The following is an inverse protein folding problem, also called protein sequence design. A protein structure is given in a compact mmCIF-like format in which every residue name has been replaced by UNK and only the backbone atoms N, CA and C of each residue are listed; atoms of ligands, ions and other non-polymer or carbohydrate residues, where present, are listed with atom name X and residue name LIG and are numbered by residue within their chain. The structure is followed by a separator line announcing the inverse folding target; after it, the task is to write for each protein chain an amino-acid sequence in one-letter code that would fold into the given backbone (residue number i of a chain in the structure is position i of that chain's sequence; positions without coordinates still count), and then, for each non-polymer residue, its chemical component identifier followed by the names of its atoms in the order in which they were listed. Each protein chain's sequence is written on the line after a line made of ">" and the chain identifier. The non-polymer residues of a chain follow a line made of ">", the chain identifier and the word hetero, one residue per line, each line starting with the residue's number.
data_IF_955815263713
#
_entry.id   IF_955815263713
#
_cell.length_a   1.000
_cell.length_b   1.000
_cell.length_c   1.000
_cell.angle_alpha   90.00
_cell.angle_beta   90.00
_cell.angle_gamma   90.00
#
_symmetry.space_group_name_H-M   'P 1'
#
loop_
_entity.id
_entity.type
_entity.pdbx_description
1 polymer ?
#
# COMPACT_ATOMS: atom_id res chain seq x y z
N UNK A 1 6.32 1.44 8.53
CA UNK A 1 6.03 2.63 9.13
C UNK A 1 4.63 2.99 9.12
N UNK A 2 4.35 3.32 10.01
CA UNK A 2 3.17 3.85 10.32
C UNK A 2 2.79 5.46 10.80
N UNK A 3 1.79 6.23 9.90
CA UNK A 3 1.78 7.47 10.46
C UNK A 3 1.51 7.93 11.61
N UNK A 4 2.58 9.17 12.06
CA UNK A 4 2.17 9.52 13.47
C UNK A 4 1.48 11.64 13.20
N UNK A 5 1.80 12.36 12.14
CA UNK A 5 1.19 13.40 12.17
C UNK A 5 1.51 13.61 10.75
N UNK A 6 0.50 14.30 10.34
CA UNK A 6 0.53 15.53 8.91
C UNK A 6 0.38 16.54 9.34
N UNK A 7 1.01 17.45 8.88
CA UNK A 7 1.38 19.02 8.62
C UNK A 7 1.25 19.28 7.03
N UNK A 8 0.08 19.82 6.66
CA UNK A 8 -0.06 20.31 5.30
C UNK A 8 0.03 22.20 5.30
N UNK A 9 0.98 22.76 4.66
CA UNK A 9 1.10 24.10 4.24
C UNK A 9 0.08 24.42 2.65
N UNK A 10 -0.36 25.52 2.94
CA UNK A 10 -1.05 25.80 1.35
C UNK A 10 -1.42 27.42 1.76
N UNK A 11 -0.34 28.10 0.35
CA UNK A 11 -0.65 29.85 0.72
C UNK A 11 -0.34 30.28 2.34
N UNK A 12 0.12 29.79 2.94
CA UNK A 12 0.84 29.84 3.48
C UNK A 12 -0.18 30.00 5.40
N UNK A 13 -1.24 28.82 4.93
CA UNK A 13 -2.01 28.38 5.98
C UNK A 13 -1.18 26.97 6.34
N UNK A 14 -1.52 27.05 7.58
CA UNK A 14 -1.25 25.32 7.89
C UNK A 14 -2.19 24.37 8.92
N UNK A 15 -2.34 23.10 8.32
CA UNK A 15 -3.56 22.51 9.11
C UNK A 15 -2.35 21.26 9.56
N UNK A 16 -2.95 21.02 10.33
CA UNK A 16 -2.96 18.89 10.89
C UNK A 16 -3.75 18.27 10.67
N UNK A 17 -3.17 17.23 10.16
CA UNK A 17 -4.11 16.28 9.88
C UNK A 17 -3.80 14.95 10.92
N UNK A 18 -4.63 14.00 11.31
CA UNK A 18 -4.46 12.98 11.75
C UNK A 18 -5.45 11.61 10.72
N UNK A 19 -4.59 10.64 10.37
CA UNK A 19 -5.32 9.78 10.01
C UNK A 19 -4.21 8.55 9.91
N UNK A 20 -5.26 7.21 9.45
CA UNK A 20 -4.59 5.84 9.46
C UNK A 20 -3.92 6.09 8.26
N UNK A 21 -2.70 6.08 8.06
CA UNK A 21 -1.72 5.49 6.85
C UNK A 21 -0.89 4.93 7.59
N UNK A 22 -0.11 3.96 6.62
CA UNK A 22 0.68 3.33 6.42
C UNK A 22 1.76 3.31 5.15
N UNK A 23 3.43 3.48 5.50
CA UNK A 23 4.12 3.25 4.61
C UNK A 23 5.14 2.15 4.70
N UNK A 24 5.49 1.43 3.18
CA UNK A 24 5.93 0.12 3.56
C UNK A 24 7.55 0.33 2.76
N UNK A 25 8.98 0.66 3.05
CA UNK A 25 10.05 0.32 1.86
C UNK A 25 10.30 -0.46 2.20
N UNK A 26 10.94 -1.56 0.59
CA UNK A 26 11.65 -3.13 0.96
C UNK A 26 11.95 -2.94 -0.78
N UNK A 27 13.37 -3.44 -0.68
CA UNK A 27 14.18 -4.49 -1.88
C UNK A 27 13.58 -3.33 -2.82
N UNK A 28 14.58 -1.66 -2.83
CA UNK A 28 13.94 -0.53 -3.91
C UNK A 28 12.36 -0.63 -4.21
N UNK A 29 11.62 -0.71 -3.41
CA UNK A 29 10.38 -0.17 -3.51
C UNK A 29 9.30 0.58 -2.32
N UNK A 30 8.52 1.19 -2.95
CA UNK A 30 7.37 1.97 -1.84
C UNK A 30 6.44 1.39 -2.23
N UNK A 31 5.34 1.31 -1.05
CA UNK A 31 3.62 1.48 -1.48
C UNK A 31 3.49 2.22 0.08
N UNK A 32 2.24 2.98 -0.10
CA UNK A 32 1.56 3.71 1.10
C UNK A 32 -0.40 3.39 0.35
N UNK A 33 -0.50 3.81 1.85
CA UNK A 33 -2.63 3.68 1.78
C UNK A 33 -2.84 4.00 3.04
N UNK A 34 -4.06 5.10 2.63
CA UNK A 34 -4.91 5.83 3.32
C UNK A 34 -6.31 6.43 3.00
N UNK A 35 -7.42 6.35 3.96
CA UNK A 35 -8.44 7.23 3.41
C UNK A 35 -8.46 8.48 3.56
N UNK A 36 -8.65 9.53 2.57
CA UNK A 36 -8.47 10.41 2.23
C UNK A 36 -10.00 11.76 2.58
N UNK A 37 -9.98 11.42 3.84
CA UNK A 37 -11.12 11.93 3.89
C UNK A 37 -11.69 14.11 3.19
N UNK A 38 -10.50 14.05 2.92
CA UNK A 38 -10.40 16.00 2.33
C UNK A 38 -11.34 15.69 1.04
N UNK A 39 -11.10 14.48 0.16
CA UNK A 39 -11.65 14.28 -1.03
C UNK A 39 -12.62 12.83 -1.22
N UNK A 40 -13.05 12.56 0.05
CA UNK A 40 -13.96 11.61 0.47
C UNK A 40 -13.45 10.41 -0.64
N UNK A 41 -12.29 10.00 -0.76
CA UNK A 41 -11.64 8.70 -1.26
C UNK A 41 -10.72 8.23 -0.76
N UNK A 42 -10.00 7.24 -1.79
CA UNK A 42 -8.78 6.55 -0.70
C UNK A 42 -7.48 7.01 -1.75
N UNK A 43 -6.37 6.95 -1.25
CA UNK A 43 -5.46 7.96 -1.63
C UNK A 43 -4.13 6.22 -0.92
N UNK A 44 -3.63 6.11 -2.27
CA UNK A 44 -2.75 4.45 -2.64
C UNK A 44 -1.96 4.99 -3.27
N UNK A 45 -0.35 4.67 -3.47
CA UNK A 45 0.63 4.63 -4.17
C UNK A 45 1.71 3.69 -4.51
N UNK A 46 2.44 3.23 -5.06
CA UNK A 46 3.51 2.18 -4.92
C UNK A 46 4.15 2.69 -6.25
N UNK A 47 5.81 2.15 -6.08
CA UNK A 47 6.47 2.06 -7.19
C UNK A 47 8.10 2.27 -6.87
N UNK A 48 8.94 2.75 -7.10
CA UNK A 48 10.89 2.10 -6.60
C UNK A 48 10.72 3.84 -5.66
N UNK A 49 12.02 2.94 -5.46
CA UNK A 49 12.44 3.85 -4.01
C UNK A 49 14.17 3.78 -4.19
N UNK A 50 14.73 4.35 -3.98
CA UNK A 50 16.13 4.57 -3.94
C UNK A 50 16.76 5.90 -3.24
N UNK A 51 17.89 5.90 -2.59
CA UNK A 51 18.67 6.13 -1.84
C UNK A 51 19.56 7.38 -2.44
N UNK A 52 19.79 8.58 -3.10
CA UNK A 52 20.48 9.18 -3.89
C UNK A 52 20.70 10.25 -3.33
N UNK A 53 21.98 10.74 -2.97
CA UNK A 53 23.00 11.93 -2.54
C UNK A 53 22.46 12.50 -1.51
N UNK A 54 21.71 11.55 -0.39
CA UNK A 54 20.67 12.04 0.46
C UNK A 54 19.48 12.40 0.52
N UNK A 55 19.23 12.04 -0.30
CA UNK A 55 17.54 12.77 -0.85
C UNK A 55 17.13 11.22 -0.75
N UNK A 56 15.60 10.83 -0.52
CA UNK A 56 15.09 9.73 -1.39
C UNK A 56 14.28 9.94 -2.35
N UNK A 57 14.70 8.96 -3.70
CA UNK A 57 13.67 9.30 -4.48
C UNK A 57 12.73 8.46 -4.61
N UNK A 58 11.28 8.84 -5.08
CA UNK A 58 10.29 7.81 -5.25
C UNK A 58 9.94 8.06 -6.51
N UNK A 59 9.93 7.51 -7.69
CA UNK A 59 9.14 6.82 -8.41
C UNK A 59 7.89 6.21 -8.63
N UNK A 60 6.99 6.65 -8.85
CA UNK A 60 5.60 6.17 -8.67
C UNK A 60 5.58 5.46 -9.91
N UNK A 61 4.91 4.28 -9.46
CA UNK A 61 4.07 3.34 -11.15
C UNK A 61 2.69 3.33 -11.40
N UNK A 62 2.34 3.06 -9.58
CA UNK A 62 0.49 2.55 -9.95
C UNK A 62 0.28 3.44 -8.89
N UNK A 63 -1.14 4.01 -8.68
CA UNK A 63 -2.14 4.45 -7.79
C UNK A 63 -3.38 3.75 -7.82
N UNK A 64 -4.01 4.52 -7.28
CA UNK A 64 -5.97 4.07 -6.98
C UNK A 64 -6.29 4.37 -8.40
N UNK A 65 -5.93 5.56 -9.31
CA UNK A 65 -6.66 5.48 -10.89
C UNK A 65 -5.63 4.74 -11.84
N UNK A 66 -4.67 3.97 -11.56
CA UNK A 66 -3.89 3.19 -12.15
C UNK A 66 -2.49 3.33 -12.69
N UNK A 67 -1.84 2.88 -13.69
CA UNK A 67 -0.72 3.00 -13.93
C UNK A 67 -0.06 4.30 -14.31
N UNK A 68 0.77 4.76 -13.56
CA UNK A 68 1.45 6.29 -13.61
C UNK A 68 3.07 6.36 -14.47
N UNK A 69 3.12 6.93 -14.65
CA UNK A 69 4.51 7.33 -14.61
C UNK A 69 4.91 9.11 -15.87
N UNK A 70 6.22 9.36 -15.49
CA UNK A 70 6.59 10.87 -15.74
C UNK A 70 6.74 11.52 -14.45
N UNK A 71 6.81 11.04 -13.23
CA UNK A 71 6.94 11.61 -11.80
C UNK A 71 8.04 11.12 -11.42
N UNK A 72 8.83 12.13 -10.57
CA UNK A 72 9.73 11.37 -9.73
C UNK A 72 9.60 12.12 -8.63
N UNK A 73 9.67 12.18 -7.08
CA UNK A 73 9.96 12.90 -6.03
C UNK A 73 10.89 12.84 -5.13
N UNK A 74 11.87 13.74 -5.49
CA UNK A 74 12.82 13.97 -4.28
C UNK A 74 12.13 14.61 -2.88
N UNK A 75 12.38 13.42 -1.85
CA UNK A 75 11.99 13.47 -0.95
C UNK A 75 12.77 13.30 0.15
N UNK A 76 12.96 14.54 1.00
CA UNK A 76 13.46 14.92 2.38
C UNK A 76 13.51 14.41 3.57
N UNK A 77 14.18 13.15 4.04
CA UNK A 77 14.25 12.33 4.63
C UNK A 77 15.33 13.12 6.19
N UNK A 78 14.44 13.29 7.25
CA UNK A 78 15.03 13.72 8.71
C UNK A 78 15.22 12.45 9.44
N UNK A 79 15.69 11.62 10.28
CA UNK A 79 15.50 10.66 11.25
C UNK A 79 15.77 11.25 12.20
N UNK A 80 14.40 10.98 12.68
CA UNK A 80 14.17 10.84 14.62
C UNK A 80 13.81 9.95 15.07
N UNK A 81 13.71 9.57 16.53
CA UNK A 81 14.24 8.63 17.79
C UNK A 81 13.25 7.22 17.38
N UNK A 82 11.79 7.88 17.04
CA UNK A 82 11.34 7.00 16.39
C UNK A 82 10.93 5.98 15.39
N UNK A 83 11.66 7.03 14.33
CA UNK A 83 11.29 6.62 13.09
C UNK A 83 12.12 7.34 12.04
N UNK A 84 11.52 8.46 10.89
CA UNK A 84 11.58 9.82 10.56
C UNK A 84 10.29 10.75 10.28
N UNK A 85 10.94 11.65 9.63
CA UNK A 85 10.09 13.07 9.00
C UNK A 85 10.34 13.36 7.58
N UNK A 86 9.63 13.07 7.14
CA UNK A 86 9.16 13.24 5.29
C UNK A 86 8.98 15.07 4.83
N UNK A 87 9.93 15.71 4.38
CA UNK A 87 9.14 16.66 3.97
C UNK A 87 8.83 16.54 2.25
N UNK A 88 7.78 16.99 1.84
CA UNK A 88 7.62 17.26 0.24
C UNK A 88 7.16 18.76 -0.25
N UNK A 89 7.93 19.37 -0.86
CA UNK A 89 7.72 20.27 -1.14
C UNK A 89 7.22 21.11 -2.58
N UNK A 90 6.14 21.76 -2.66
CA UNK A 90 5.73 22.20 -4.04
C UNK A 90 5.17 20.63 -4.73
N UNK A 91 4.11 20.18 -3.84
CA UNK A 91 3.43 19.01 -4.26
C UNK A 91 2.28 19.60 -5.21
N UNK A 92 2.46 19.19 -6.30
CA UNK A 92 0.96 19.40 -7.13
C UNK A 92 -0.36 18.83 -6.62
N UNK A 93 -1.19 19.53 -6.17
CA UNK A 93 -2.10 18.19 -5.95
C UNK A 93 -3.34 18.98 -6.41
N UNK A 94 -4.71 18.80 -7.01
CA UNK A 94 -5.82 18.57 -7.88
C UNK A 94 -6.35 19.70 -7.88
N UNK A 95 -6.35 20.63 -9.05
CA UNK A 95 -6.94 21.74 -9.81
C UNK A 95 -6.15 22.54 -9.53
N UNK A 96 -4.32 21.77 -9.78
CA UNK A 96 -3.09 22.72 -9.63
C UNK A 96 -2.73 23.44 -8.42
N UNK A 97 -3.19 23.05 -7.00
CA UNK A 97 -2.54 23.56 -5.85
C UNK A 97 -1.63 23.50 -5.52
N UNK A 98 -0.53 23.91 -4.74
CA UNK A 98 0.83 23.37 -4.79
C UNK A 98 0.70 23.52 -3.03
N UNK A 99 1.48 22.49 -2.22
CA UNK A 99 1.33 22.23 -0.92
C UNK A 99 2.79 21.73 -0.68
N UNK A 100 3.12 22.56 0.73
CA UNK A 100 3.74 21.73 0.99
C UNK A 100 3.63 20.50 2.38
N UNK A 101 4.35 19.09 2.08
CA UNK A 101 3.34 18.32 3.23
C UNK A 101 4.68 17.95 4.03
N UNK A 102 4.82 18.29 5.49
CA UNK A 102 5.73 17.37 6.03
C UNK A 102 4.70 15.95 7.16
N UNK A 103 5.32 14.46 6.73
CA UNK A 103 4.49 13.55 7.50
C UNK A 103 5.65 12.90 8.36
N UNK A 104 5.06 12.70 9.79
CA UNK A 104 5.93 12.43 10.76
C UNK A 104 6.03 10.86 11.14
N UNK A 105 6.25 9.98 10.37
CA UNK A 105 6.53 8.71 10.67
C UNK A 105 7.33 7.61 11.55
N UNK A 106 6.22 6.92 12.41
CA UNK A 106 7.09 6.06 13.19
C UNK A 106 7.70 4.32 12.72
N UNK A 107 8.18 4.13 12.89
CA UNK A 107 8.79 2.64 12.64
C UNK A 107 7.79 1.79 13.49
N UNK A 108 6.76 1.07 12.64
CA UNK A 108 5.97 -0.20 13.19
C UNK A 108 7.00 -1.29 12.95
N UNK A 109 7.42 -1.86 12.22
CA UNK A 109 8.62 -3.22 12.79
C UNK A 109 9.59 -3.05 11.44
N UNK A 110 10.68 -4.11 11.90
CA UNK A 110 11.53 -4.55 10.82
C UNK A 110 11.69 -5.89 10.24
N UNK A 111 10.78 -7.01 10.66
CA UNK A 111 10.09 -8.44 10.38
C UNK A 111 10.17 -8.47 8.57
N UNK A 112 11.27 -9.28 8.48
CA UNK A 112 11.85 -9.73 7.20
C UNK A 112 10.80 -11.24 6.98
N UNK A 113 10.22 -11.63 5.85
CA UNK A 113 9.77 -12.88 5.47
C UNK A 113 10.56 -13.06 3.89
N UNK A 114 9.91 -14.35 3.28
CA UNK A 114 10.31 -14.47 1.92
C UNK A 114 9.27 -13.81 1.08
N UNK A 115 8.28 -13.34 1.36
CA UNK A 115 7.57 -12.97 0.24
C UNK A 115 7.73 -11.41 0.17
N UNK A 116 8.75 -10.82 1.43
CA UNK A 116 8.75 -9.35 1.39
C UNK A 116 8.95 -8.74 -0.42
N UNK A 117 8.25 -7.38 -0.54
CA UNK A 117 8.18 -6.75 -1.78
C UNK A 117 7.13 -6.53 -2.64
N UNK A 118 7.28 -5.83 -3.55
CA UNK A 118 6.03 -5.12 -4.46
C UNK A 118 5.21 -6.42 -5.53
N UNK A 119 4.47 -6.78 -5.40
CA UNK A 119 3.28 -7.55 -6.08
C UNK A 119 2.40 -7.42 -7.22
N UNK A 120 2.26 -7.57 -8.29
CA UNK A 120 1.50 -7.42 -9.73
C UNK A 120 0.69 -9.09 -9.29
N UNK A 121 -0.86 -8.94 -9.34
CA UNK A 121 -1.56 -10.16 -9.67
C UNK A 121 -1.76 -10.12 -11.10
N UNK A 122 -1.42 -11.65 -11.15
CA UNK A 122 -1.36 -12.14 -12.59
C UNK A 122 -2.40 -12.89 -13.06
N UNK A 123 -2.97 -13.89 -12.09
CA UNK A 123 -3.94 -14.30 -12.45
C UNK A 123 -4.78 -14.68 -11.25
N UNK A 124 -6.52 -14.60 -11.21
CA UNK A 124 -7.11 -14.71 -10.20
C UNK A 124 -7.69 -15.81 -10.65
N UNK A 125 -8.72 -17.28 -9.81
CA UNK A 125 -9.29 -18.11 -9.92
C UNK A 125 -10.41 -17.62 -8.82
N UNK A 126 -11.58 -17.87 -8.95
CA UNK A 126 -12.27 -17.56 -8.27
C UNK A 126 -13.97 -17.71 -9.16
N UNK A 127 -14.95 -17.99 -8.45
CA UNK A 127 -16.31 -18.67 -9.14
C UNK A 127 -17.38 -17.24 -8.80
N UNK A 128 -16.54 -16.20 -8.27
CA UNK A 128 -17.36 -14.64 -8.24
C UNK A 128 -18.38 -14.14 -8.91
N UNK A 129 -19.36 -14.48 -9.97
CA UNK A 129 -20.14 -14.32 -10.53
C UNK A 129 -19.80 -12.94 -11.19
N UNK A 130 -20.00 -12.10 -10.45
CA UNK A 130 -19.99 -10.38 -10.90
C UNK A 130 -18.95 -9.55 -10.50
N UNK A 131 -17.47 -10.41 -10.85
CA UNK A 131 -16.51 -9.52 -10.34
C UNK A 131 -16.00 -10.36 -12.14
N UNK A 132 -15.30 -8.39 -12.89
CA UNK A 132 -14.16 -8.61 -14.07
C UNK A 132 -13.58 -7.58 -13.93
N UNK A 133 -12.75 -7.51 -14.87
CA UNK A 133 -11.62 -6.68 -14.81
C UNK A 133 -10.71 -6.61 -13.75
N UNK A 134 -10.09 -7.45 -12.79
CA UNK A 134 -9.87 -7.73 -11.58
C UNK A 134 -8.30 -7.57 -11.51
N UNK A 135 -8.01 -6.55 -10.82
CA UNK A 135 -6.20 -5.79 -10.91
C UNK A 135 -5.80 -5.96 -9.48
N UNK A 136 -4.81 -6.09 -9.07
CA UNK A 136 -4.22 -6.01 -7.56
C UNK A 136 -2.42 -5.58 -7.74
N UNK A 137 -2.55 -4.74 -6.63
CA UNK A 137 -1.28 -4.61 -6.68
C UNK A 137 -0.90 -4.66 -4.91
N UNK A 138 -0.23 -5.83 -4.58
CA UNK A 138 0.14 -6.35 -3.51
C UNK A 138 1.84 -5.98 -2.70
N UNK A 139 1.57 -5.09 -1.45
CA UNK A 139 3.25 -4.93 -1.10
C UNK A 139 3.53 -5.81 0.25
N UNK A 140 4.21 -6.40 0.14
CA UNK A 140 4.29 -7.33 2.08
C UNK A 140 6.12 -6.62 2.02
N UNK A 141 5.88 -6.13 3.77
CA UNK A 141 7.01 -6.14 4.12
C UNK A 141 7.18 -5.30 5.63
N UNK A 142 8.58 -5.59 5.90
CA UNK A 142 8.44 -5.02 7.41
C UNK A 142 7.15 -5.67 8.21
N UNK A 143 6.75 -6.99 8.65
CA UNK A 143 5.73 -7.37 8.89
C UNK A 143 4.38 -6.73 8.54
N UNK A 144 4.17 -6.83 7.37
CA UNK A 144 2.55 -5.69 7.51
C UNK A 144 2.26 -5.93 5.70
N UNK A 145 1.26 -6.23 5.77
CA UNK A 145 0.98 -5.89 4.17
C UNK A 145 -0.34 -4.62 3.80
N UNK A 146 -0.05 -4.25 2.37
CA UNK A 146 -0.68 -3.04 1.90
C UNK A 146 -1.12 -3.87 0.45
N UNK A 147 -2.75 -4.13 0.36
CA UNK A 147 -3.49 -4.36 -1.39
C UNK A 147 -3.90 -3.16 -1.65
N UNK A 148 -4.25 -2.77 -3.16
CA UNK A 148 -4.80 -1.89 -3.95
C UNK A 148 -5.88 -2.83 -4.96
N UNK A 149 -7.08 -2.84 -4.69
CA UNK A 149 -7.73 -3.35 -6.01
C UNK A 149 -8.28 -2.80 -7.18
N UNK A 150 -8.44 -2.68 -8.04
CA UNK A 150 -9.10 -1.69 -9.34
C UNK A 150 -10.11 -3.15 -9.81
N UNK A 151 -11.12 -3.39 -9.87
CA UNK A 151 -12.46 -4.06 -10.29
C UNK A 151 -13.32 -3.81 -10.76
N UNK A 152 -14.22 -4.43 -11.81
CA UNK A 152 -15.38 -3.92 -12.36
C UNK A 152 -16.77 -5.16 -11.48
N UNK A 153 -17.32 -4.59 -10.43
CA UNK A 153 -18.11 -5.26 -9.77
C UNK A 153 -19.94 -4.68 -10.56
N UNK A 154 -20.87 -5.95 -10.92
CA UNK A 154 -21.68 -5.71 -11.73
C UNK A 154 -21.62 -4.59 -13.01
N UNK A 155 -20.56 -4.04 -13.32
CA UNK A 155 -20.36 -3.51 -14.04
C UNK A 155 -19.81 -2.35 -14.13
N UNK A 156 -19.87 -1.86 -12.70
CA UNK A 156 -19.58 -0.38 -11.93
C UNK A 156 -18.20 -0.67 -11.83
N UNK A 157 -16.78 0.33 -12.02
CA UNK A 157 -15.61 0.27 -11.22
C UNK A 157 -15.59 0.56 -9.73
N UNK A 158 -14.79 -0.20 -9.26
CA UNK A 158 -14.47 -0.53 -7.85
C UNK A 158 -13.45 -0.33 -7.44
N UNK A 159 -12.98 0.58 -6.61
CA UNK A 159 -11.56 0.87 -6.08
C UNK A 159 -11.73 0.91 -4.87
N UNK A 160 -10.25 -0.22 -4.71
CA UNK A 160 -10.68 -1.18 -2.54
C UNK A 160 -9.33 -1.15 -2.25
N UNK A 161 -9.29 -0.52 -1.04
CA UNK A 161 -7.75 -0.99 -0.58
C UNK A 161 -7.90 -1.74 1.18
N UNK A 162 -6.58 -1.85 1.64
CA UNK A 162 -6.61 -2.67 2.77
C UNK A 162 -4.96 -2.58 3.48
N UNK A 163 -4.56 -2.49 4.72
CA UNK A 163 -3.76 -2.81 4.92
C UNK A 163 -3.69 -3.37 6.46
N UNK A 164 -2.69 -4.14 6.62
CA UNK A 164 -2.76 -4.52 8.11
C UNK A 164 -1.18 -4.99 8.54
N UNK A 165 -1.56 -6.08 9.53
CA UNK A 165 -0.26 -7.04 9.86
C UNK A 165 -0.02 -7.79 8.95
N UNK A 166 0.89 -8.44 8.79
CA UNK A 166 1.98 -9.90 8.58
C UNK A 166 2.53 -10.64 9.25
N UNK A 167 2.12 -11.92 9.13
CA UNK A 167 3.10 -12.75 9.69
C UNK A 167 3.10 -14.36 9.19
N UNK A 168 4.08 -15.03 9.29
CA UNK A 168 4.17 -16.49 8.46
C UNK A 168 4.52 -17.30 9.72
N UNK A 169 3.61 -18.67 9.86
CA UNK A 169 3.30 -19.29 11.06
C UNK A 169 4.27 -20.24 10.95
N UNK A 170 4.48 -20.95 11.73
CA UNK A 170 4.78 -22.40 11.76
C UNK A 170 5.37 -23.81 10.87
N UNK A 171 3.48 -23.60 9.87
CA UNK A 171 3.61 -24.34 8.74
C UNK A 171 3.87 -23.78 7.59
N UNK A 172 4.36 -22.64 7.72
CA UNK A 172 4.45 -21.67 6.18
C UNK A 172 3.17 -20.96 5.57
N UNK A 173 1.80 -20.69 6.57
CA UNK A 173 0.56 -20.23 6.43
C UNK A 173 1.01 -18.82 6.90
N UNK A 174 0.68 -17.65 5.93
CA UNK A 174 0.32 -16.60 6.53
C UNK A 174 -0.66 -15.99 7.28
N UNK A 175 -0.01 -15.43 8.06
CA UNK A 175 -1.68 -14.58 9.15
C UNK A 175 -1.73 -13.17 8.65
N UNK A 176 -3.38 -12.76 8.11
CA UNK A 176 -2.96 -11.41 8.06
C UNK A 176 -4.19 -11.01 8.82
N UNK A 177 -3.79 -9.61 9.81
CA UNK A 177 -5.06 -9.21 10.36
C UNK A 177 -5.11 -7.26 9.72
N UNK A 178 -6.40 -7.59 9.27
CA UNK A 178 -6.22 -6.08 8.26
C UNK A 178 -6.81 -4.74 9.87
N UNK A 179 -6.16 -3.80 9.27
CA UNK A 179 -5.96 -2.84 10.47
C UNK A 179 -6.93 -1.80 9.72
N UNK A 180 -7.00 -1.55 8.38
CA UNK A 180 -7.55 -0.41 7.83
C UNK A 180 -8.15 -0.73 6.71
N UNK A 181 -9.17 -0.59 5.84
CA UNK A 181 -9.66 -0.90 4.62
C UNK A 181 -10.73 -0.18 4.24
N UNK A 182 -10.97 0.16 3.01
CA UNK A 182 -12.04 0.62 2.22
C UNK A 182 -13.30 -0.17 2.15
N UNK A 183 -13.09 -1.36 2.22
CA UNK A 183 -14.24 -2.58 2.41
C UNK A 183 -14.70 -2.74 3.97
N UNK A 184 -16.12 -1.98 3.71
CA UNK A 184 -16.99 -2.55 5.53
C UNK A 184 -16.89 -3.76 5.69
N UNK A 185 -16.85 -3.65 7.28
CA UNK A 185 -16.40 -4.86 8.22
C UNK A 185 -15.46 -5.09 7.82
N UNK A 186 -14.55 -5.18 6.97
CA UNK A 186 -13.06 -5.78 7.00
C UNK A 186 -12.28 -6.17 8.01
N UNK A 187 -11.76 -4.35 8.67
CA UNK A 187 -11.05 -3.68 9.61
C UNK A 187 -11.24 -4.70 10.89
N UNK A 188 -10.19 -5.42 11.32
CA UNK A 188 -9.94 -5.93 12.66
C UNK A 188 -10.05 -7.49 12.28
N UNK A 189 -10.29 -7.91 10.82
CA UNK A 189 -10.39 -9.26 10.46
C UNK A 189 -9.53 -10.16 10.85
N UNK A 190 -8.82 -11.25 10.26
CA UNK A 190 -7.90 -12.12 11.15
C UNK A 190 -8.16 -12.94 10.30
N UNK A 191 -7.38 -13.29 8.77
CA UNK A 191 -6.84 -14.55 7.53
C UNK A 191 -6.16 -15.16 8.10
N UNK A 192 -6.48 -16.76 7.63
CA UNK A 192 -5.11 -17.35 7.34
C UNK A 192 -5.14 -17.44 5.73
N UNK A 193 -3.77 -17.28 5.30
CA UNK A 193 -3.80 -17.19 3.66
C UNK A 193 -2.77 -18.30 3.17
N UNK A 194 -2.78 -19.14 2.96
CA UNK A 194 -1.92 -20.10 2.47
C UNK A 194 -0.90 -19.39 0.92
N UNK A 195 0.69 -19.48 1.70
CA UNK A 195 0.95 -19.01 0.60
C UNK A 195 2.32 -19.85 -0.16
N UNK A 196 2.75 -19.83 -1.04
CA UNK A 196 3.69 -20.73 -1.88
C UNK A 196 4.62 -19.64 -2.60
N UNK A 197 5.97 -19.55 -2.49
CA UNK A 197 6.90 -19.03 -3.87
C UNK A 197 7.11 -20.25 -4.56
N UNK A 198 6.65 -19.76 -5.54
CA UNK A 198 7.21 -20.65 -7.21
C UNK A 198 8.29 -20.57 -7.53
N UNK A 199 9.18 -19.24 -7.33
CA UNK A 199 10.10 -19.04 -7.25
C UNK A 199 10.68 -17.60 -6.66
N UNK A 200 11.65 -17.07 -7.13
CA UNK A 200 12.00 -15.80 -6.59
C UNK A 200 11.14 -14.28 -6.81
N UNK A 201 10.35 -14.53 -8.03
CA UNK A 201 9.74 -13.47 -8.43
C UNK A 201 8.56 -14.22 -8.77
N UNK A 202 7.86 -15.04 -8.18
CA UNK A 202 5.95 -15.71 -8.20
C UNK A 202 5.83 -16.45 -7.29
N UNK A 203 4.61 -15.78 -6.45
CA UNK A 203 4.12 -16.47 -5.50
C UNK A 203 2.85 -16.53 -5.59
N UNK A 204 2.04 -18.05 -5.11
CA UNK A 204 0.76 -18.06 -5.10
C UNK A 204 0.00 -17.85 -3.68
N UNK A 205 -1.20 -17.26 -3.40
CA UNK A 205 -1.99 -17.39 -2.56
C UNK A 205 -3.53 -17.92 -2.42
N UNK A 206 -3.76 -18.36 -1.75
CA UNK A 206 -4.91 -18.99 -1.28
C UNK A 206 -5.30 -18.60 0.04
N UNK A 207 -7.24 -18.20 0.21
CA UNK A 207 -7.61 -17.97 1.04
C UNK A 207 -9.28 -18.44 0.70
N UNK A 208 -9.98 -18.47 1.85
CA UNK A 208 -11.99 -18.55 2.00
C UNK A 208 -12.14 -17.54 2.12
N UNK A 209 -12.93 -16.75 0.65
CA UNK A 209 -13.74 -15.52 0.76
C UNK A 209 -15.51 -15.90 0.18
N UNK A 210 -16.26 -15.42 1.16
CA UNK A 210 -17.90 -15.91 0.82
C UNK A 210 -17.87 -17.43 0.94
N UNK A 211 -17.39 -18.39 1.24
CA UNK A 211 -17.24 -19.48 1.35
C UNK A 211 -16.86 -20.07 0.30
N UNK A 212 -16.00 -19.11 -0.21
CA UNK A 212 -15.49 -20.21 -2.12
C UNK A 212 -13.99 -19.50 -1.75
N UNK A 213 -12.82 -20.87 -2.19
CA UNK A 213 -11.62 -20.60 -2.43
C UNK A 213 -11.34 -19.85 -3.40
N UNK A 214 -10.49 -19.05 -3.24
CA UNK A 214 -9.88 -17.92 -3.85
C UNK A 214 -8.57 -18.11 -4.63
N UNK A 215 -7.77 -18.30 -5.68
CA UNK A 215 -6.65 -18.47 -5.48
C UNK A 215 -5.78 -17.29 -6.72
N UNK A 216 -4.70 -16.87 -6.26
CA UNK A 216 -4.08 -15.72 -6.84
C UNK A 216 -2.71 -15.73 -6.87
N UNK A 217 -2.19 -15.70 -8.07
CA UNK A 217 -1.13 -15.82 -9.01
C UNK A 217 -0.33 -14.37 -8.89
N UNK A 218 0.63 -14.12 -8.37
CA UNK A 218 1.97 -12.88 -8.35
C UNK A 218 2.75 -12.56 -8.99
N UNK A 219 3.55 -11.86 -9.40
CA UNK A 219 4.50 -11.36 -10.16
C UNK A 219 5.17 -10.09 -9.23
N UNK A 220 6.65 -10.45 -9.08
CA UNK A 220 7.69 -9.58 -8.34
C UNK A 220 7.93 -8.50 -9.72
N UNK A 221 7.06 -7.22 -8.92
CA UNK A 221 7.61 -5.50 -9.90
C UNK A 221 8.82 -5.32 -9.77
#
# INVERSE_FOLDING_TARGET
>A
YLIAGVTVTENGEVTQYSRDQIKIYTQGRFMYAFNNAVIESIDVGAGDASWSNGVMVEVPRVNHHGPVSGYSFDVAIDQTETGFEQTVIGMEYEGGRLLDMVEVWDKASTATSAFDGLWQLQTRESNEPNISEFAETKMIGGGHYIWLQNAVFEGEPVKEFGFGTFEVDANGDAIETAMTSSIPDYEGTVSAVKMELLDKNHFTQSFVYNGETVTQTYMRM
#
